data_IF_697332612641
#
_entry.id   IF_697332612641
#
_cell.length_a   1.000
_cell.length_b   1.000
_cell.length_c   1.000
_cell.angle_alpha   90.00
_cell.angle_beta   90.00
_cell.angle_gamma   90.00
#
_symmetry.space_group_name_H-M   'P 1'
#
loop_
_entity.id
_entity.type
_entity.pdbx_description
1 polymer ?
#
# COMPACT_ATOMS: atom_id res chain seq x y z
N UNK A 1 29.79 -16.90 -38.47
CA UNK A 1 28.60 -16.65 -39.19
C UNK A 1 27.88 -15.55 -38.38
N UNK A 2 27.66 -14.41 -39.07
CA UNK A 2 27.68 -12.78 -38.93
C UNK A 2 26.39 -12.58 -38.43
N UNK A 3 26.58 -12.15 -36.58
CA UNK A 3 25.06 -11.81 -36.29
C UNK A 3 24.42 -10.87 -37.26
N UNK A 4 23.24 -11.15 -38.00
CA UNK A 4 22.31 -10.36 -38.33
C UNK A 4 21.71 -9.73 -37.53
N UNK A 5 21.67 -8.12 -37.45
CA UNK A 5 21.52 -6.83 -36.49
C UNK A 5 20.01 -6.98 -36.60
N UNK A 6 19.16 -6.59 -35.65
CA UNK A 6 18.15 -6.14 -35.55
C UNK A 6 18.06 -4.73 -36.13
N UNK A 7 17.15 -4.59 -36.91
CA UNK A 7 16.79 -3.15 -37.89
C UNK A 7 16.27 -2.23 -37.92
N UNK A 8 16.22 -1.37 -36.88
CA UNK A 8 14.86 -0.43 -36.98
C UNK A 8 15.65 1.29 -37.77
N UNK A 9 14.78 1.56 -38.68
CA UNK A 9 14.80 2.85 -39.61
C UNK A 9 14.12 3.17 -39.23
N UNK A 10 14.08 4.85 -39.31
CA UNK A 10 13.03 5.75 -39.78
C UNK A 10 13.19 5.88 -41.65
N UNK A 11 12.05 6.83 -41.85
CA UNK A 11 11.69 6.71 -43.55
C UNK A 11 11.00 7.43 -43.39
N UNK A 12 11.19 8.85 -44.14
CA UNK A 12 10.16 9.97 -44.86
C UNK A 12 9.21 9.03 -45.40
N UNK A 13 7.93 9.67 -45.54
CA UNK A 13 6.81 8.93 -45.92
C UNK A 13 5.59 9.96 -46.48
N UNK A 14 6.62 11.48 -46.46
CA UNK A 14 5.93 12.42 -46.52
C UNK A 14 5.41 12.73 -48.25
N UNK A 15 4.60 12.97 -48.76
CA UNK A 15 4.09 13.15 -49.84
C UNK A 15 5.69 14.60 -50.77
N UNK A 16 5.58 14.51 -52.00
CA UNK A 16 6.54 15.45 -52.52
C UNK A 16 5.72 16.63 -53.27
N UNK A 17 6.54 17.24 -53.25
CA UNK A 17 6.37 18.53 -53.63
C UNK A 17 6.79 19.71 -54.83
N UNK A 18 6.11 20.03 -55.90
CA UNK A 18 6.98 20.69 -57.30
C UNK A 18 6.70 21.79 -56.46
N UNK A 19 8.12 22.63 -56.46
CA UNK A 19 7.68 24.45 -56.39
C UNK A 19 7.79 24.76 -57.68
N UNK A 20 7.92 26.20 -58.13
CA UNK A 20 8.06 26.86 -59.17
C UNK A 20 8.16 28.14 -58.78
N UNK A 21 9.50 28.46 -59.00
CA UNK A 21 10.15 29.73 -59.05
C UNK A 21 9.40 31.11 -59.21
N UNK A 22 8.73 31.87 -59.05
CA UNK A 22 7.98 33.07 -59.48
C UNK A 22 6.59 32.69 -59.79
N UNK A 23 6.27 31.57 -59.64
CA UNK A 23 4.84 31.25 -60.14
C UNK A 23 4.23 30.03 -59.18
N UNK A 24 3.98 30.40 -58.21
CA UNK A 24 3.73 29.61 -56.66
C UNK A 24 1.92 28.87 -57.48
N UNK A 25 1.45 29.20 -58.28
CA UNK A 25 -0.07 28.47 -58.44
C UNK A 25 0.36 27.52 -59.19
N UNK A 26 1.54 27.09 -59.91
CA UNK A 26 1.74 25.92 -60.74
C UNK A 26 2.48 24.31 -59.76
N UNK A 27 2.63 25.23 -58.48
CA UNK A 27 2.96 24.08 -57.68
C UNK A 27 2.14 22.95 -57.19
N UNK A 28 2.03 22.00 -57.36
CA UNK A 28 1.87 20.77 -57.04
C UNK A 28 2.22 19.49 -56.08
N UNK A 29 1.39 18.98 -55.45
CA UNK A 29 1.88 18.12 -54.47
C UNK A 29 1.55 16.57 -54.93
N UNK A 30 2.17 15.64 -54.78
CA UNK A 30 2.21 14.04 -55.22
C UNK A 30 2.72 13.53 -54.25
N UNK A 31 1.64 12.09 -53.98
CA UNK A 31 2.07 11.53 -52.78
C UNK A 31 3.29 10.72 -53.00
N UNK A 32 4.02 10.13 -51.95
CA UNK A 32 5.02 9.72 -51.43
C UNK A 32 5.45 8.45 -52.72
N UNK A 33 4.34 7.71 -53.00
CA UNK A 33 4.55 6.52 -54.00
C UNK A 33 5.38 7.19 -55.25
N UNK A 34 4.60 8.02 -55.78
CA UNK A 34 4.36 8.83 -57.04
C UNK A 34 5.49 10.00 -57.25
N UNK A 35 6.87 9.42 -57.09
CA UNK A 35 7.68 10.49 -56.93
C UNK A 35 8.12 10.05 -58.44
N UNK A 36 7.87 9.77 -59.56
CA UNK A 36 8.37 9.46 -60.83
C UNK A 36 7.50 10.27 -61.74
N UNK A 37 6.19 10.56 -61.07
CA UNK A 37 5.08 11.21 -61.73
C UNK A 37 5.47 13.07 -61.49
N UNK A 38 6.28 12.93 -60.02
CA UNK A 38 6.70 14.59 -59.18
C UNK A 38 7.99 15.15 -60.35
N UNK A 39 8.66 13.87 -60.68
CA UNK A 39 9.67 14.53 -61.63
C UNK A 39 9.44 14.17 -63.14
N UNK A 40 8.18 13.51 -63.81
CA UNK A 40 7.98 14.08 -64.83
C UNK A 40 7.27 15.31 -64.96
N UNK A 41 6.52 15.66 -63.93
CA UNK A 41 5.50 17.34 -64.14
C UNK A 41 6.90 17.98 -63.98
N UNK A 42 8.22 17.86 -62.71
CA UNK A 42 9.26 19.28 -63.24
C UNK A 42 9.96 19.05 -64.43
N UNK A 43 10.04 18.22 -65.31
CA UNK A 43 10.75 17.97 -66.55
C UNK A 43 9.68 18.75 -67.61
N UNK A 44 8.21 18.47 -67.95
CA UNK A 44 7.77 19.49 -68.53
C UNK A 44 7.09 20.79 -68.02
N UNK A 45 8.08 21.37 -66.96
CA UNK A 45 7.90 22.62 -66.48
C UNK A 45 8.91 22.82 -67.24
N UNK A 46 10.20 22.27 -66.86
CA UNK A 46 11.78 22.37 -67.63
C UNK A 46 11.41 22.65 -69.19
N UNK A 47 10.97 21.92 -70.13
CA UNK A 47 10.72 22.25 -71.56
C UNK A 47 9.39 23.07 -71.12
N UNK A 48 8.86 24.24 -70.73
CA UNK A 48 8.44 25.11 -70.93
C UNK A 48 9.03 26.76 -70.60
N UNK A 49 10.29 26.10 -69.75
CA UNK A 49 10.91 26.87 -69.50
C UNK A 49 11.01 27.99 -68.09
N UNK A 50 10.34 26.71 -67.22
CA UNK A 50 10.39 27.17 -65.90
C UNK A 50 11.16 26.67 -65.13
N UNK A 51 11.92 27.34 -64.35
CA UNK A 51 12.69 26.60 -62.82
C UNK A 51 11.75 26.22 -61.92
N UNK A 52 11.70 24.51 -61.95
CA UNK A 52 11.00 23.65 -61.03
C UNK A 52 11.88 23.13 -59.95
N UNK A 53 11.28 22.83 -58.88
CA UNK A 53 12.43 21.92 -57.98
C UNK A 53 11.36 21.23 -57.41
N UNK A 54 11.27 19.54 -56.82
CA UNK A 54 11.19 18.51 -56.37
C UNK A 54 12.23 18.88 -54.97
N UNK A 55 10.91 18.75 -54.14
CA UNK A 55 11.53 18.44 -52.88
C UNK A 55 10.30 17.20 -51.98
N UNK A 56 11.00 16.49 -50.99
CA UNK A 56 9.83 15.78 -50.07
C UNK A 56 10.09 16.46 -49.04
N UNK A 57 8.48 16.60 -48.56
CA UNK A 57 7.96 17.37 -47.46
C UNK A 57 8.48 16.59 -46.14
N UNK A 58 8.23 17.20 -44.89
CA UNK A 58 8.69 16.68 -43.78
C UNK A 58 7.35 16.58 -42.90
N UNK A 59 6.24 16.03 -43.18
CA UNK A 59 4.78 15.52 -42.61
C UNK A 59 4.44 14.63 -42.24
N UNK A 60 4.87 13.27 -42.75
CA UNK A 60 5.38 11.98 -41.98
C UNK A 60 5.77 11.05 -41.89
N UNK A 61 6.79 10.76 -40.95
CA UNK A 61 7.90 9.84 -40.82
C UNK A 61 7.10 8.60 -40.54
N UNK A 62 7.82 7.66 -41.17
CA UNK A 62 7.51 5.96 -40.64
C UNK A 62 8.70 5.63 -39.73
N UNK A 63 8.70 4.69 -38.33
CA UNK A 63 9.19 3.97 -37.72
C UNK A 63 8.61 2.57 -38.42
N UNK A 64 9.97 1.72 -38.55
CA UNK A 64 9.87 0.01 -39.20
C UNK A 64 10.65 -0.67 -38.49
N UNK A 65 10.33 -1.42 -37.91
CA UNK A 65 10.24 -2.14 -36.94
C UNK A 65 10.92 -3.41 -37.18
N UNK A 66 11.88 -4.51 -37.76
CA UNK A 66 12.53 -5.44 -38.41
C UNK A 66 12.71 -6.69 -36.75
N UNK A 67 11.93 -7.52 -36.54
CA UNK A 67 12.36 -8.07 -35.58
C UNK A 67 12.62 -9.78 -35.77
N UNK A 68 13.59 -10.61 -35.53
CA UNK A 68 13.38 -11.83 -36.13
C UNK A 68 12.52 -12.53 -35.27
N UNK A 69 11.75 -13.69 -36.28
CA UNK A 69 10.49 -14.00 -35.22
C UNK A 69 8.98 -13.30 -35.00
N UNK A 70 9.24 -12.09 -35.01
CA UNK A 70 7.99 -11.27 -34.98
C UNK A 70 7.90 -10.27 -36.05
N UNK A 71 6.19 -10.35 -36.47
CA UNK A 71 5.99 -9.16 -37.53
C UNK A 71 6.41 -8.35 -37.63
N UNK A 72 6.65 -7.56 -38.61
CA UNK A 72 7.44 -6.17 -38.69
C UNK A 72 6.47 -4.97 -38.56
N UNK A 73 6.62 -4.00 -37.24
CA UNK A 73 5.86 -3.25 -36.23
C UNK A 73 6.28 -2.00 -37.58
N UNK A 74 5.07 -1.22 -37.87
CA UNK A 74 5.20 -0.18 -38.52
C UNK A 74 4.37 1.38 -38.00
N UNK A 75 5.34 2.52 -37.33
CA UNK A 75 4.35 3.15 -36.89
C UNK A 75 4.21 4.83 -37.29
N UNK A 76 3.77 5.40 -37.77
CA UNK A 76 3.65 7.00 -37.92
C UNK A 76 3.74 7.88 -37.35
N UNK A 77 4.51 8.60 -37.20
CA UNK A 77 4.68 10.12 -36.60
C UNK A 77 4.47 11.57 -37.54
N UNK A 78 4.13 12.45 -36.89
CA UNK A 78 4.20 13.97 -37.83
C UNK A 78 5.27 14.60 -37.91
N UNK A 79 6.74 14.42 -37.29
CA UNK A 79 7.67 14.65 -36.81
C UNK A 79 8.52 14.15 -36.87
N UNK A 80 9.91 14.44 -37.05
CA UNK A 80 11.35 13.13 -37.38
C UNK A 80 11.24 13.50 -35.88
N UNK A 81 11.26 14.19 -35.06
CA UNK A 81 12.15 14.30 -33.95
C UNK A 81 11.01 13.33 -32.79
N UNK A 82 9.39 13.58 -33.12
CA UNK A 82 8.69 12.24 -32.25
C UNK A 82 9.34 10.83 -32.80
N UNK A 83 9.52 10.70 -34.08
CA UNK A 83 10.38 9.30 -34.36
C UNK A 83 10.88 8.76 -33.77
N UNK A 84 12.25 10.01 -33.67
CA UNK A 84 13.51 9.43 -32.84
C UNK A 84 13.59 9.29 -31.69
N UNK A 85 12.78 10.04 -30.76
CA UNK A 85 12.34 9.63 -29.73
C UNK A 85 11.88 8.17 -29.34
N UNK A 86 10.99 8.31 -30.34
CA UNK A 86 10.18 6.51 -30.15
C UNK A 86 11.05 5.41 -30.43
N UNK A 87 12.21 5.73 -31.44
CA UNK A 87 13.35 5.19 -31.55
C UNK A 87 13.91 4.44 -30.65
N UNK A 88 14.65 5.75 -30.10
CA UNK A 88 15.61 5.90 -28.50
C UNK A 88 14.74 4.93 -27.43
N UNK A 89 13.83 4.98 -27.34
CA UNK A 89 12.59 4.76 -26.41
C UNK A 89 12.91 3.14 -26.58
N UNK A 90 12.37 3.18 -27.95
CA UNK A 90 12.27 1.37 -28.13
C UNK A 90 13.08 0.61 -28.08
N UNK A 91 14.33 1.29 -28.80
CA UNK A 91 16.07 0.64 -28.41
C UNK A 91 16.07 0.56 -26.70
N UNK A 92 16.02 1.32 -26.12
CA UNK A 92 16.30 1.19 -24.29
C UNK A 92 15.42 0.25 -23.72
N UNK A 93 14.13 -0.06 -24.30
CA UNK A 93 12.83 -0.75 -23.69
C UNK A 93 13.31 -2.71 -24.03
N UNK A 94 14.09 -2.43 -25.49
CA UNK A 94 14.37 -3.64 -26.26
C UNK A 94 16.09 -3.99 -25.62
N UNK A 95 16.67 -3.53 -25.25
CA UNK A 95 18.10 -4.00 -24.28
C UNK A 95 17.59 -4.26 -22.82
N UNK A 96 16.47 -4.36 -22.75
CA UNK A 96 15.87 -4.75 -21.61
C UNK A 96 14.76 -5.71 -21.81
N UNK A 97 14.75 -6.61 -22.81
CA UNK A 97 14.11 -7.64 -23.09
C UNK A 97 12.73 -7.24 -22.84
N UNK A 98 12.48 -6.23 -22.75
CA UNK A 98 10.81 -6.05 -22.72
C UNK A 98 9.86 -5.99 -24.11
N UNK A 99 9.28 -7.33 -24.41
CA UNK A 99 8.45 -7.10 -25.83
C UNK A 99 6.89 -6.38 -25.27
N UNK A 100 6.82 -4.99 -25.67
CA UNK A 100 5.70 -4.33 -26.45
C UNK A 100 5.18 -4.49 -27.55
N UNK A 101 4.01 -4.60 -27.57
CA UNK A 101 3.64 -4.52 -29.08
C UNK A 101 2.99 -3.37 -28.81
N UNK A 102 3.70 -2.05 -29.49
CA UNK A 102 2.66 -0.73 -29.50
C UNK A 102 2.06 -0.41 -30.67
N UNK A 103 1.96 -1.31 -31.76
CA UNK A 103 0.35 -1.47 -32.34
C UNK A 103 -0.77 -1.72 -32.07
N UNK A 104 -0.59 -2.75 -31.37
CA UNK A 104 -2.09 -3.20 -30.37
C UNK A 104 -2.47 -1.68 -29.65
N UNK A 105 -1.50 -1.27 -28.60
CA UNK A 105 -1.76 -0.30 -28.10
C UNK A 105 -2.05 0.96 -28.16
N UNK A 106 -1.88 1.19 -29.82
CA UNK A 106 -2.45 2.21 -31.03
C UNK A 106 -3.66 2.07 -31.25
N UNK A 107 -4.66 0.66 -31.19
CA UNK A 107 -6.01 0.25 -31.32
C UNK A 107 -6.51 -0.08 -29.65
N UNK A 108 -6.40 -0.46 -29.20
CA UNK A 108 -6.81 -0.49 -27.55
C UNK A 108 -7.22 0.29 -27.09
N UNK A 109 -8.61 0.57 -26.58
CA UNK A 109 -8.95 1.69 -25.66
C UNK A 109 -8.68 1.10 -24.48
N UNK A 110 -8.79 2.43 -23.63
CA UNK A 110 -9.06 2.07 -21.75
C UNK A 110 -10.27 1.14 -21.46
N UNK A 111 -11.46 1.32 -22.33
CA UNK A 111 -12.37 0.54 -22.40
C UNK A 111 -12.32 -0.87 -22.44
N UNK A 112 -11.07 -0.91 -24.00
CA UNK A 112 -11.09 -2.36 -23.48
C UNK A 112 -10.22 -3.18 -22.90
N UNK A 113 -9.15 -2.58 -22.14
CA UNK A 113 -8.85 -2.71 -21.53
C UNK A 113 -9.25 -3.04 -19.67
N UNK A 114 -10.27 -2.08 -19.60
CA UNK A 114 -10.85 -2.68 -18.17
C UNK A 114 -12.04 -3.28 -18.60
N UNK A 115 -12.66 -3.89 -20.01
CA UNK A 115 -13.80 -4.88 -19.67
C UNK A 115 -13.08 -6.30 -20.20
N UNK A 116 -11.59 -6.38 -20.49
CA UNK A 116 -11.00 -7.32 -20.07
C UNK A 116 -10.75 -7.80 -18.96
N UNK A 117 -10.37 -6.41 -18.09
CA UNK A 117 -9.71 -6.40 -16.84
C UNK A 117 -11.00 -6.76 -15.67
N UNK A 118 -12.24 -6.49 -15.87
CA UNK A 118 -13.15 -6.79 -15.16
C UNK A 118 -13.85 -8.61 -16.05
N UNK A 119 -13.58 -8.75 -16.72
CA UNK A 119 -13.46 -10.26 -16.74
C UNK A 119 -12.82 -11.33 -16.47
N UNK A 120 -11.63 -11.36 -16.45
CA UNK A 120 -10.53 -11.81 -16.14
C UNK A 120 -9.50 -12.04 -14.77
N UNK A 121 -9.28 -10.63 -14.72
CA UNK A 121 -8.63 -10.31 -13.12
C UNK A 121 -9.06 -10.23 -12.19
N UNK A 122 -10.32 -8.68 -11.83
CA UNK A 122 -11.08 -7.96 -10.80
C UNK A 122 -11.95 -9.25 -10.19
N UNK A 123 -12.74 -10.61 -10.71
CA UNK A 123 -13.42 -11.54 -10.19
C UNK A 123 -12.80 -12.17 -9.28
N UNK A 124 -11.48 -12.36 -9.72
CA UNK A 124 -10.40 -12.76 -8.95
C UNK A 124 -10.18 -11.97 -7.33
N UNK A 125 -10.75 -10.94 -7.05
CA UNK A 125 -9.91 -9.95 -6.15
C UNK A 125 -10.78 -10.13 -5.23
N UNK A 126 -10.39 -10.03 -3.81
CA UNK A 126 -11.16 -10.33 -2.99
C UNK A 126 -11.27 -8.47 -2.56
N UNK A 127 -13.07 -8.48 -2.86
CA UNK A 127 -13.79 -7.42 -2.68
C UNK A 127 -14.13 -6.83 -4.56
N UNK A 128 -13.37 -7.81 -5.40
CA UNK A 128 -13.77 -7.68 -6.74
C UNK A 128 -14.99 -7.21 -7.40
N UNK A 129 -16.04 -7.30 -6.73
CA UNK A 129 -17.00 -7.15 -7.09
C UNK A 129 -17.22 -4.96 -7.02
N UNK A 130 -16.84 -4.88 -6.09
CA UNK A 130 -16.61 -3.55 -5.93
C UNK A 130 -15.83 -2.56 -6.37
N UNK A 131 -14.32 -3.32 -7.06
CA UNK A 131 -13.71 -2.95 -8.12
C UNK A 131 -14.33 -2.81 -9.26
N UNK A 132 -15.12 -3.81 -9.97
CA UNK A 132 -15.72 -3.99 -11.04
C UNK A 132 -17.02 -3.00 -11.08
N UNK A 133 -17.97 -2.60 -10.01
CA UNK A 133 -18.78 -1.67 -9.75
C UNK A 133 -18.46 -0.32 -10.11
N UNK A 134 -17.18 0.12 -9.85
CA UNK A 134 -16.66 1.13 -9.97
C UNK A 134 -16.01 1.58 -11.03
N UNK A 135 -15.51 0.28 -11.87
CA UNK A 135 -14.84 0.25 -13.28
C UNK A 135 -16.13 0.51 -14.23
N UNK A 136 -17.15 -0.28 -14.11
CA UNK A 136 -18.18 -0.02 -14.91
C UNK A 136 -18.80 1.43 -15.01
N UNK A 137 -19.17 2.00 -13.28
CA UNK A 137 -18.90 3.27 -13.57
C UNK A 137 -18.56 4.03 -14.10
N UNK A 138 -17.00 4.22 -14.22
CA UNK A 138 -16.44 5.20 -14.87
C UNK A 138 -16.63 4.99 -16.17
N UNK A 139 -17.05 3.45 -17.06
CA UNK A 139 -16.93 3.25 -18.21
C UNK A 139 -18.29 3.32 -18.91
N UNK A 140 -18.79 4.10 -18.00
CA UNK A 140 -20.02 4.55 -18.84
C UNK A 140 -20.27 6.44 -18.46
N UNK A 141 -19.76 6.78 -17.90
CA UNK A 141 -19.99 7.72 -16.98
C UNK A 141 -18.69 9.07 -17.76
N UNK A 142 -17.79 8.40 -18.45
CA UNK A 142 -16.51 8.98 -18.65
C UNK A 142 -15.82 9.23 -19.88
N UNK A 143 -15.66 9.76 -20.74
CA UNK A 143 -15.09 9.93 -22.26
C UNK A 143 -14.10 9.60 -22.83
N UNK A 144 -12.91 10.32 -21.49
CA UNK A 144 -11.59 9.59 -21.88
C UNK A 144 -11.40 8.21 -21.75
N UNK A 145 -12.26 6.99 -21.62
CA UNK A 145 -11.93 5.91 -21.56
C UNK A 145 -12.64 5.37 -23.05
N UNK A 146 -12.65 5.62 -23.73
CA UNK A 146 -12.71 5.61 -25.42
C UNK A 146 -11.55 5.80 -26.32
N UNK A 147 -10.78 6.91 -25.44
CA UNK A 147 -9.34 7.13 -26.00
C UNK A 147 -8.52 5.75 -26.31
N UNK A 148 -7.55 5.48 -27.66
CA UNK A 148 -6.55 4.87 -27.41
C UNK A 148 -5.69 4.95 -26.19
N UNK A 149 -5.25 3.61 -26.07
CA UNK A 149 -4.49 4.14 -24.73
C UNK A 149 -2.72 5.06 -25.15
N UNK A 150 -2.19 5.02 -26.65
CA UNK A 150 -1.36 5.68 -26.79
C UNK A 150 -1.79 7.50 -26.87
N UNK A 151 -3.06 7.76 -27.08
CA UNK A 151 -3.09 8.90 -26.76
C UNK A 151 -3.79 9.31 -25.40
N UNK A 152 -4.15 8.46 -24.24
CA UNK A 152 -4.32 8.70 -23.02
C UNK A 152 -3.16 9.62 -22.25
N UNK A 153 -3.49 10.72 -22.18
CA UNK A 153 -2.03 11.60 -20.96
C UNK A 153 -2.75 11.31 -19.90
N UNK A 154 -2.41 12.48 -19.48
CA UNK A 154 -2.05 12.17 -17.37
C UNK A 154 -3.15 13.47 -17.18
N UNK A 155 -3.30 14.54 -18.31
CA UNK A 155 -4.36 15.67 -18.12
C UNK A 155 -5.74 15.17 -18.50
N UNK A 156 -6.21 14.19 -19.34
CA UNK A 156 -7.20 13.32 -19.30
C UNK A 156 -7.89 12.80 -17.70
N UNK A 157 -6.39 12.38 -16.99
CA UNK A 157 -6.24 11.58 -15.69
C UNK A 157 -7.22 12.88 -14.65
N UNK A 158 -6.69 13.79 -14.70
CA UNK A 158 -6.39 14.86 -13.96
C UNK A 158 -7.60 15.96 -14.28
N UNK A 159 -8.17 16.17 -15.42
CA UNK A 159 -9.65 16.70 -15.81
C UNK A 159 -10.81 15.81 -15.18
N UNK A 160 -10.69 14.09 -15.13
CA UNK A 160 -11.55 13.65 -14.17
C UNK A 160 -11.09 13.54 -12.69
N UNK A 161 -10.39 13.53 -12.43
CA UNK A 161 -10.37 13.78 -11.08
C UNK A 161 -10.64 15.75 -10.71
N UNK A 162 -10.80 16.18 -11.35
CA UNK A 162 -11.10 17.98 -11.42
C UNK A 162 -12.72 17.74 -11.20
N UNK A 163 -13.05 16.93 -12.41
CA UNK A 163 -14.56 16.79 -12.35
C UNK A 163 -15.56 15.84 -11.27
N UNK A 164 -14.92 15.04 -11.04
CA UNK A 164 -15.00 14.12 -10.00
C UNK A 164 -14.85 14.91 -8.51
N UNK A 165 -14.52 15.78 -8.36
CA UNK A 165 -14.03 16.35 -7.16
C UNK A 165 -15.32 17.55 -7.01
N UNK A 166 -16.23 17.71 -7.97
CA UNK A 166 -17.10 18.28 -7.81
C UNK A 166 -18.43 17.53 -6.84
N UNK A 167 -18.29 16.38 -7.50
CA UNK A 167 -19.73 15.52 -7.20
C UNK A 167 -19.18 15.06 -5.61
N UNK A 168 -17.97 14.61 -5.48
CA UNK A 168 -18.04 13.30 -4.44
C UNK A 168 -16.58 14.06 -3.32
N UNK A 169 -16.19 13.08 -2.67
CA UNK A 169 -15.55 13.35 -1.31
C UNK A 169 -14.02 13.06 -1.66
N UNK A 170 -12.94 13.60 -2.04
CA UNK A 170 -11.54 13.43 -2.61
C UNK A 170 -11.25 11.87 -1.99
N UNK A 171 -11.98 11.21 -1.29
CA UNK A 171 -10.82 9.88 -0.80
C UNK A 171 -11.95 8.52 -1.89
N UNK A 172 -12.87 9.49 -2.23
CA UNK A 172 -14.07 8.35 -3.27
C UNK A 172 -13.03 8.67 -4.66
N UNK A 173 -12.69 9.98 -5.06
CA UNK A 173 -12.10 10.10 -6.46
C UNK A 173 -11.08 9.33 -6.32
N UNK A 174 -9.96 9.44 -5.06
CA UNK A 174 -8.76 8.83 -4.71
C UNK A 174 -9.01 6.92 -5.19
N UNK A 175 -9.99 6.38 -4.74
CA UNK A 175 -10.64 5.18 -4.68
C UNK A 175 -10.91 4.69 -6.21
N UNK A 176 -11.12 5.71 -6.77
CA UNK A 176 -11.58 5.47 -8.25
C UNK A 176 -10.49 5.29 -9.08
N UNK A 177 -9.22 6.71 -9.17
CA UNK A 177 -8.16 6.40 -9.53
C UNK A 177 -7.36 5.25 -9.22
N UNK A 178 -7.12 4.47 -8.15
CA UNK A 178 -6.93 3.72 -7.60
C UNK A 178 -7.32 2.60 -8.86
N UNK A 179 -8.37 2.11 -9.32
CA UNK A 179 -8.80 0.89 -9.79
C UNK A 179 -8.47 1.39 -11.59
N UNK A 180 -8.72 2.56 -12.05
CA UNK A 180 -7.94 3.04 -12.84
C UNK A 180 -6.11 2.57 -13.02
N UNK A 181 -5.38 3.28 -12.13
CA UNK A 181 -4.03 2.67 -12.10
C UNK A 181 -3.79 1.58 -12.12
N UNK A 182 -4.21 0.78 -11.37
CA UNK A 182 -4.51 -0.48 -11.25
C UNK A 182 -4.47 -1.63 -12.86
N UNK A 183 -5.63 -1.40 -13.16
CA UNK A 183 -6.06 -1.69 -14.71
C UNK A 183 -4.79 -1.36 -15.30
N UNK A 184 -4.89 0.31 -15.73
CA UNK A 184 -3.42 0.73 -16.18
C UNK A 184 -2.10 0.06 -16.45
N UNK A 185 -1.69 -0.06 -15.18
CA UNK A 185 -0.31 -0.88 -14.77
C UNK A 185 -0.11 -2.55 -15.07
N UNK A 186 -1.81 -3.33 -14.68
CA UNK A 186 -1.86 -4.77 -15.15
C UNK A 186 -1.61 -4.59 -16.68
N UNK A 187 -2.63 -4.15 -17.82
CA UNK A 187 -2.42 -3.84 -18.90
C UNK A 187 -0.39 -3.80 -19.49
N UNK A 188 -0.07 -2.65 -18.57
CA UNK A 188 1.25 -2.55 -19.15
C UNK A 188 2.01 -3.84 -19.01
N UNK A 189 1.87 -4.32 -17.30
CA UNK A 189 2.94 -4.98 -16.68
C UNK A 189 2.30 -6.68 -17.14
N UNK A 190 1.39 -7.16 -17.17
CA UNK A 190 0.99 -8.79 -17.78
C UNK A 190 0.78 -8.44 -18.97
N UNK A 191 -0.33 -8.31 -19.76
CA UNK A 191 -0.80 -7.72 -21.06
C UNK A 191 0.20 -7.03 -21.93
N UNK A 192 1.53 -6.53 -21.39
CA UNK A 192 2.08 -5.74 -22.31
C UNK A 192 1.63 -4.82 -23.35
N UNK A 193 0.40 -4.47 -22.83
CA UNK A 193 -0.78 -3.22 -23.42
C UNK A 193 -0.55 -2.29 -22.82
N UNK A 194 0.24 -1.16 -23.49
CA UNK A 194 0.54 -0.06 -22.78
C UNK A 194 0.66 1.08 -23.52
N UNK A 195 0.79 2.07 -23.14
CA UNK A 195 1.22 3.00 -23.53
C UNK A 195 3.16 3.06 -23.92
N UNK A 196 3.43 4.04 -24.55
CA UNK A 196 4.65 4.72 -24.69
C UNK A 196 5.25 4.96 -23.06
N UNK A 197 4.79 6.09 -22.76
CA UNK A 197 4.88 6.91 -21.42
C UNK A 197 3.33 6.28 -20.88
N UNK A 198 3.35 6.21 -19.65
CA UNK A 198 2.14 6.15 -18.63
C UNK A 198 1.71 7.62 -17.79
N UNK A 199 0.46 7.24 -18.34
CA UNK A 199 -0.52 8.58 -18.19
C UNK A 199 -0.41 8.86 -16.53
N UNK A 200 -0.48 7.78 -15.63
CA UNK A 200 0.16 7.91 -14.51
C UNK A 200 0.99 8.71 -14.11
N UNK A 201 2.00 8.87 -14.92
CA UNK A 201 3.13 9.51 -14.10
C UNK A 201 3.13 11.07 -14.29
N UNK A 202 3.24 11.70 -13.10
CA UNK A 202 2.93 13.30 -12.46
C UNK A 202 1.67 13.24 -12.69
N UNK A 203 0.67 12.25 -12.06
CA UNK A 203 -0.66 12.38 -11.88
C UNK A 203 -0.51 13.23 -10.39
N UNK A 204 -1.43 13.79 -9.70
CA UNK A 204 -1.45 14.46 -8.43
C UNK A 204 -3.07 14.03 -8.29
N UNK A 205 -2.74 13.53 -7.31
CA UNK A 205 -3.97 12.89 -6.57
C UNK A 205 -4.27 13.81 -5.37
N UNK A 206 -5.65 13.65 -5.04
CA UNK A 206 -6.30 14.25 -4.28
C UNK A 206 -5.96 13.90 -2.72
N UNK A 207 -5.49 14.78 -2.12
CA UNK A 207 -5.13 14.93 -0.66
C UNK A 207 -6.54 14.36 0.16
N UNK A 208 -6.32 14.05 1.31
CA UNK A 208 -7.37 13.58 2.36
C UNK A 208 -6.97 13.02 3.64
N UNK A 209 -7.80 13.61 4.59
CA UNK A 209 -7.85 13.29 6.27
C UNK A 209 -8.95 12.56 6.40
N UNK A 210 -9.14 10.66 6.67
CA UNK A 210 -10.29 10.73 6.81
C UNK A 210 -9.94 9.98 8.28
N UNK A 211 -9.05 10.26 8.99
CA UNK A 211 -8.75 9.99 10.25
C UNK A 211 -10.18 10.36 11.32
N UNK A 212 -10.85 9.68 11.93
CA UNK A 212 -11.70 10.21 13.06
C UNK A 212 -11.42 9.53 14.49
N UNK A 213 -11.73 10.69 15.39
CA UNK A 213 -11.19 10.75 16.67
C UNK A 213 -12.75 10.48 17.49
N UNK A 214 -13.57 10.28 17.03
CA UNK A 214 -15.04 9.99 17.60
C UNK A 214 -15.05 8.74 18.78
N UNK A 215 -15.01 9.17 20.02
CA UNK A 215 -15.14 8.14 21.11
C UNK A 215 -16.71 8.16 21.88
N UNK A 216 -16.99 6.78 22.23
CA UNK A 216 -18.00 6.94 23.23
C UNK A 216 -18.42 7.85 24.37
N UNK A 217 -19.65 8.96 24.07
CA UNK A 217 -19.48 9.31 25.15
C UNK A 217 -19.48 9.15 26.52
N UNK A 218 -20.20 9.94 27.76
CA UNK A 218 -20.82 9.23 29.03
C UNK A 218 -22.07 9.06 28.56
N UNK A 219 -22.54 7.33 29.02
CA UNK A 219 -23.78 7.10 28.98
C UNK A 219 -24.30 6.61 27.01
N UNK A 220 -23.48 7.03 26.56
CA UNK A 220 -23.73 6.35 25.00
C UNK A 220 -23.45 4.77 24.88
N UNK A 221 -22.69 4.33 25.18
CA UNK A 221 -22.84 2.93 25.30
C UNK A 221 -23.99 2.37 25.86
N UNK A 222 -24.52 2.70 27.32
CA UNK A 222 -25.73 1.86 27.42
C UNK A 222 -26.81 2.53 26.89
N UNK A 223 -26.47 3.87 26.52
CA UNK A 223 -27.87 4.02 25.25
C UNK A 223 -28.12 2.95 24.00
N UNK A 224 -26.71 3.13 23.48
CA UNK A 224 -26.23 2.32 22.55
C UNK A 224 -26.95 0.54 22.53
N UNK A 225 -26.58 0.40 23.64
CA UNK A 225 -26.95 -1.28 24.18
C UNK A 225 -28.56 -1.30 24.44
N UNK A 226 -29.25 -0.16 25.05
CA UNK A 226 -31.01 -0.43 24.99
C UNK A 226 -31.21 -0.52 23.97
N UNK A 227 -30.95 0.71 23.21
CA UNK A 227 -31.53 0.64 21.71
C UNK A 227 -31.52 -0.90 21.10
N UNK A 228 -30.30 -1.33 21.15
CA UNK A 228 -29.96 -2.35 20.24
C UNK A 228 -30.30 -4.03 20.93
N UNK A 229 -31.17 -3.56 23.00
CA UNK A 229 -31.71 -5.02 22.64
C UNK A 229 -33.23 -4.36 22.54
N UNK A 230 -33.84 -3.45 22.19
CA UNK A 230 -34.89 -3.03 21.68
C UNK A 230 -35.28 -3.88 20.22
N UNK A 231 -34.28 -3.46 19.55
CA UNK A 231 -34.50 -3.90 17.85
C UNK A 231 -35.03 -5.87 17.56
N UNK A 232 -35.34 -5.69 16.58
CA UNK A 232 -36.40 -6.79 16.12
C UNK A 232 -35.18 -8.27 16.16
N UNK A 233 -33.89 -7.46 15.70
CA UNK A 233 -32.85 -8.79 15.71
C UNK A 233 -31.56 -8.89 17.05
N UNK A 234 -32.21 -10.52 17.58
CA UNK A 234 -31.41 -10.72 18.46
C UNK A 234 -29.60 -10.20 18.21
N UNK A 235 -29.65 -11.05 16.91
CA UNK A 235 -27.67 -10.55 16.69
C UNK A 235 -27.34 -9.07 16.89
N UNK A 236 -27.83 -8.28 16.69
CA UNK A 236 -27.54 -6.58 17.25
C UNK A 236 -26.82 -6.12 18.28
N UNK A 237 -27.40 -6.66 19.18
CA UNK A 237 -26.95 -6.28 20.53
C UNK A 237 -25.35 -7.12 20.89
N UNK A 238 -25.36 -8.59 20.34
CA UNK A 238 -24.00 -9.22 20.43
C UNK A 238 -22.99 -8.70 19.46
N UNK A 239 -23.58 -8.08 18.17
CA UNK A 239 -22.40 -7.49 17.31
C UNK A 239 -21.70 -6.35 18.15
N UNK A 240 -22.27 -5.25 18.87
CA UNK A 240 -21.63 -4.00 19.42
C UNK A 240 -20.88 -4.53 20.27
N UNK A 241 -21.39 -5.51 21.40
CA UNK A 241 -20.54 -5.91 22.58
C UNK A 241 -19.23 -6.46 22.35
N UNK A 242 -19.21 -7.26 21.22
CA UNK A 242 -17.94 -8.06 20.20
C UNK A 242 -17.41 -7.05 20.08
N UNK A 243 -17.96 -5.46 19.24
CA UNK A 243 -16.88 -5.06 18.91
C UNK A 243 -16.51 -3.86 19.44
N UNK A 244 -17.04 -3.66 20.44
CA UNK A 244 -16.28 -2.74 21.80
C UNK A 244 -15.65 -3.27 22.59
N UNK A 245 -15.41 -4.97 23.07
CA UNK A 245 -15.07 -5.92 24.12
C UNK A 245 -13.46 -6.55 22.87
N UNK A 246 -13.30 -6.31 21.44
CA UNK A 246 -12.26 -7.55 21.09
C UNK A 246 -11.78 -6.71 19.89
N UNK A 247 -12.34 -5.49 19.91
CA UNK A 247 -11.54 -4.46 19.12
C UNK A 247 -11.37 -5.13 17.72
N UNK A 248 -12.32 -6.25 16.90
CA UNK A 248 -12.44 -6.96 15.87
C UNK A 248 -12.72 -5.99 14.59
N UNK A 249 -12.43 -6.33 13.58
CA UNK A 249 -12.92 -5.58 12.38
C UNK A 249 -14.68 -6.51 12.06
N UNK A 250 -15.54 -5.59 11.59
CA UNK A 250 -16.79 -5.61 11.68
C UNK A 250 -16.86 -7.77 10.37
N UNK A 251 -16.15 -7.79 9.70
CA UNK A 251 -15.80 -8.52 8.60
C UNK A 251 -15.53 -9.90 9.45
N UNK A 252 -14.51 -9.56 10.43
CA UNK A 252 -13.98 -10.79 11.47
C UNK A 252 -15.49 -11.19 12.28
N UNK A 253 -16.01 -10.23 12.91
CA UNK A 253 -17.16 -10.00 13.56
C UNK A 253 -18.21 -11.32 13.13
N UNK A 254 -18.59 -11.40 11.76
CA UNK A 254 -19.40 -11.89 10.97
C UNK A 254 -18.82 -13.00 10.85
N UNK A 255 -17.36 -13.50 10.42
CA UNK A 255 -17.92 -14.66 9.95
C UNK A 255 -16.70 -16.33 10.57
N UNK A 256 -16.36 -15.82 12.11
CA UNK A 256 -16.28 -16.82 12.60
C UNK A 256 -17.14 -17.73 13.21
N UNK A 257 -17.30 -18.83 13.63
CA UNK A 257 -17.96 -20.00 13.48
C UNK A 257 -17.81 -20.42 15.10
N UNK A 258 -18.81 -21.27 15.47
CA UNK A 258 -18.67 -21.57 16.87
C UNK A 258 -17.29 -22.37 17.66
N UNK A 259 -16.72 -23.25 16.30
CA UNK A 259 -15.26 -23.88 16.64
C UNK A 259 -14.46 -23.40 16.13
N UNK A 260 -14.79 -22.03 16.13
CA UNK A 260 -13.42 -20.82 16.78
C UNK A 260 -13.14 -20.36 17.65
N UNK A 261 -14.33 -20.57 18.55
CA UNK A 261 -14.44 -19.88 19.54
C UNK A 261 -13.68 -20.92 20.76
N UNK A 262 -12.60 -20.52 21.52
CA UNK A 262 -11.98 -21.38 22.52
C UNK A 262 -12.89 -20.79 23.74
N UNK A 263 -13.76 -21.61 24.70
CA UNK A 263 -14.35 -21.17 25.80
C UNK A 263 -13.61 -20.95 26.76
N UNK A 264 -12.71 -22.41 27.12
CA UNK A 264 -11.95 -22.26 28.28
C UNK A 264 -10.53 -21.50 28.49
N UNK A 265 -9.67 -21.30 27.09
CA UNK A 265 -8.67 -20.73 26.58
C UNK A 265 -9.27 -19.19 26.50
N UNK A 266 -10.64 -18.63 26.08
CA UNK A 266 -10.91 -17.46 25.71
C UNK A 266 -10.10 -17.19 24.65
N UNK A 267 -10.48 -17.25 23.73
CA UNK A 267 -9.80 -16.75 22.22
C UNK A 267 -11.10 -16.97 21.19
N UNK A 268 -10.76 -16.11 20.60
CA UNK A 268 -11.29 -16.79 19.40
C UNK A 268 -10.42 -16.85 17.80
N UNK A 269 -10.35 -17.83 17.43
CA UNK A 269 -9.24 -18.19 16.23
C UNK A 269 -9.72 -17.78 15.35
N UNK A 270 -8.89 -16.11 14.56
CA UNK A 270 -9.44 -15.83 13.03
C UNK A 270 -8.72 -17.00 12.22
N UNK A 271 -9.44 -17.67 11.48
CA UNK A 271 -8.44 -18.35 10.05
C UNK A 271 -7.86 -17.90 9.30
N UNK A 272 -8.37 -16.66 8.94
CA UNK A 272 -7.78 -16.02 7.98
C UNK A 272 -7.16 -16.77 6.28
N UNK A 273 -8.19 -17.21 5.51
CA UNK A 273 -8.13 -17.51 4.27
C UNK A 273 -7.47 -16.88 3.27
N UNK A 274 -6.10 -17.02 2.81
CA UNK A 274 -4.97 -16.95 1.33
C UNK A 274 -5.06 -15.34 1.08
N UNK A 275 -4.56 -14.40 2.32
CA UNK A 275 -4.54 -12.97 2.20
C UNK A 275 -4.30 -12.43 3.48
N UNK A 276 -3.98 -13.27 4.76
CA UNK A 276 -3.99 -12.38 5.82
C UNK A 276 -3.61 -13.55 6.85
N UNK A 277 -2.87 -13.12 7.92
CA UNK A 277 -2.13 -13.94 9.18
C UNK A 277 -3.35 -14.28 9.79
N UNK A 278 -3.86 -15.86 10.19
CA UNK A 278 -4.47 -16.20 11.47
C UNK A 278 -3.94 -15.82 12.22
N UNK A 279 -4.96 -14.85 13.27
CA UNK A 279 -4.46 -14.63 14.93
C UNK A 279 -5.78 -15.14 15.89
N UNK A 280 -5.16 -15.40 17.04
CA UNK A 280 -5.94 -15.73 18.39
C UNK A 280 -6.31 -14.47 18.88
N UNK A 281 -7.66 -13.67 18.87
CA UNK A 281 -8.34 -12.65 19.58
C UNK A 281 -8.39 -13.07 21.29
N UNK A 282 -8.00 -12.17 21.87
CA UNK A 282 -8.72 -12.91 23.38
C UNK A 282 -10.11 -11.85 23.63
N UNK A 283 -10.85 -12.94 24.65
CA UNK A 283 -12.16 -12.67 24.73
C UNK A 283 -12.34 -12.07 26.39
N UNK A 284 -12.87 -11.18 26.30
CA UNK A 284 -12.98 -10.33 27.59
C UNK A 284 -14.57 -11.28 28.47
N UNK A 285 -14.43 -11.25 29.68
CA UNK A 285 -15.20 -11.75 30.30
C UNK A 285 -17.44 -11.46 29.98
N UNK A 286 -16.92 -10.65 29.26
CA UNK A 286 -18.49 -9.64 28.54
C UNK A 286 -18.45 -10.07 27.03
N UNK A 287 -17.57 -10.10 26.98
CA UNK A 287 -17.67 -11.08 25.26
C UNK A 287 -17.89 -12.29 25.57
N UNK A 288 -17.09 -13.22 26.27
CA UNK A 288 -17.63 -14.53 26.73
C UNK A 288 -18.98 -14.70 27.40
N UNK A 289 -19.63 -14.17 28.28
CA UNK A 289 -20.91 -13.61 28.47
C UNK A 289 -21.80 -14.11 26.90
N UNK A 290 -21.58 -13.03 26.33
CA UNK A 290 -22.30 -13.05 25.31
C UNK A 290 -22.32 -14.07 24.14
N UNK A 291 -21.48 -14.04 23.92
CA UNK A 291 -21.38 -15.41 23.21
C UNK A 291 -21.49 -16.91 23.68
N UNK A 292 -21.71 -17.06 25.02
CA UNK A 292 -22.38 -18.10 25.54
C UNK A 292 -23.81 -18.27 25.42
N UNK A 293 -24.62 -16.83 25.62
CA UNK A 293 -26.12 -16.58 25.14
C UNK A 293 -26.88 -16.89 24.05
N UNK A 294 -25.57 -17.57 22.73
CA UNK A 294 -25.98 -17.12 21.71
C UNK A 294 -26.78 -18.36 21.61
N UNK A 295 -27.79 -19.13 20.70
CA UNK A 295 -28.77 -19.63 20.09
C UNK A 295 -27.89 -21.22 19.71
N UNK A 296 -27.12 -20.44 18.48
CA UNK A 296 -26.79 -21.86 17.64
C UNK A 296 -25.39 -21.93 17.30
N UNK A 297 -24.98 -22.99 17.49
CA UNK A 297 -23.49 -23.71 17.47
C UNK A 297 -23.07 -24.64 16.78
N UNK A 298 -23.63 -24.08 15.68
CA UNK A 298 -23.23 -25.12 14.35
C UNK A 298 -22.52 -24.66 13.42
N UNK A 299 -21.80 -25.04 12.37
CA UNK A 299 -20.85 -25.02 11.21
C UNK A 299 -20.98 -23.88 10.26
N UNK A 300 -22.62 -22.89 10.79
CA UNK A 300 -22.58 -21.43 10.08
C UNK A 300 -21.91 -20.57 10.76
N UNK A 301 -21.49 -19.26 10.86
CA UNK A 301 -21.25 -17.63 11.77
C UNK A 301 -22.33 -17.90 12.98
N UNK A 302 -21.75 -17.39 13.98
CA UNK A 302 -22.23 -17.12 14.90
C UNK A 302 -23.72 -16.38 14.94
N UNK A 303 -23.04 -15.42 14.41
CA UNK A 303 -23.95 -14.08 13.93
C UNK A 303 -24.53 -14.45 12.35
N UNK A 304 -25.94 -14.53 12.70
CA UNK A 304 -26.90 -14.89 11.45
C UNK A 304 -27.02 -13.39 10.71
N UNK A 305 -26.08 -12.44 10.86
CA UNK A 305 -25.92 -11.28 9.62
C UNK A 305 -25.09 -10.98 9.15
N UNK A 306 -25.46 -10.39 7.79
CA UNK A 306 -24.95 -9.93 7.04
C UNK A 306 -24.45 -8.43 7.22
N UNK A 307 -22.89 -8.08 6.43
CA UNK A 307 -22.35 -6.60 6.97
C UNK A 307 -23.26 -5.74 6.73
N UNK A 308 -24.11 -5.89 5.52
CA UNK A 308 -25.35 -4.51 4.71
C UNK A 308 -26.56 -4.46 6.01
N UNK A 309 -26.56 -6.17 6.72
CA UNK A 309 -27.66 -5.87 7.75
C UNK A 309 -27.73 -5.11 8.61
N UNK A 310 -26.03 -5.58 9.34
CA UNK A 310 -25.36 -4.60 10.60
C UNK A 310 -25.42 -3.15 10.00
N UNK A 311 -25.15 -3.08 9.06
CA UNK A 311 -25.20 -1.36 8.52
C UNK A 311 -26.27 -0.65 8.61
N UNK A 312 -27.20 -0.96 7.72
CA UNK A 312 -28.41 -0.87 7.91
C UNK A 312 -29.11 -0.57 9.31
N UNK A 313 -28.93 -1.67 10.43
CA UNK A 313 -29.50 -1.82 11.37
C UNK A 313 -29.09 -0.64 12.29
N UNK A 314 -27.68 -0.20 12.50
CA UNK A 314 -26.70 0.36 13.27
C UNK A 314 -27.24 1.88 12.84
N UNK A 315 -27.33 2.10 11.45
CA UNK A 315 -27.90 3.57 11.29
C UNK A 315 -29.02 3.93 11.14
N UNK A 316 -30.01 2.94 10.70
CA UNK A 316 -31.37 3.63 10.78
C UNK A 316 -32.31 3.13 11.92
N UNK A 317 -31.55 2.08 12.83
CA UNK A 317 -32.49 1.99 14.01
C UNK A 317 -32.13 2.37 15.22
N UNK A 318 -30.64 1.68 15.11
CA UNK A 318 -30.28 1.83 16.71
C UNK A 318 -29.70 3.02 16.66
N UNK A 319 -28.90 3.82 15.73
CA UNK A 319 -28.58 5.41 16.69
C UNK A 319 -29.74 6.13 16.68
N UNK A 320 -30.60 6.22 15.53
CA UNK A 320 -31.39 7.08 15.93
C UNK A 320 -32.75 6.71 17.05
N UNK A 321 -32.80 5.61 17.64
CA UNK A 321 -33.27 5.18 18.93
C UNK A 321 -32.58 5.66 19.99
N UNK A 322 -31.02 5.48 19.93
CA UNK A 322 -30.31 5.64 20.73
C UNK A 322 -29.83 7.32 21.11
N UNK A 323 -30.34 8.06 19.82
CA UNK A 323 -30.01 9.41 20.06
C UNK A 323 -28.51 9.89 19.83
N UNK A 324 -28.31 9.16 19.27
CA UNK A 324 -26.61 9.30 19.28
C UNK A 324 -26.20 10.01 17.33
N UNK A 325 -25.64 11.11 17.39
CA UNK A 325 -24.99 11.31 16.38
C UNK A 325 -23.55 11.01 15.78
N UNK A 326 -23.62 11.14 14.85
CA UNK A 326 -21.91 10.89 14.22
C UNK A 326 -21.48 10.16 14.41
N UNK A 327 -22.03 8.29 14.85
CA UNK A 327 -21.08 7.22 15.53
C UNK A 327 -21.04 6.42 14.48
N UNK A 328 -20.01 5.94 13.84
CA UNK A 328 -19.70 5.40 12.94
C UNK A 328 -19.23 3.83 13.54
N UNK A 329 -19.82 2.85 12.69
CA UNK A 329 -19.69 1.23 13.64
C UNK A 329 -18.41 0.47 13.43
N UNK A 330 -17.30 0.92 12.58
CA UNK A 330 -16.10 1.41 13.13
C UNK A 330 -15.25 2.03 14.01
N UNK A 331 -16.47 2.98 14.35
CA UNK A 331 -15.70 3.61 15.69
C UNK A 331 -15.65 2.76 17.12
N UNK A 332 -16.38 1.84 16.92
CA UNK A 332 -16.97 0.76 18.09
C UNK A 332 -14.99 0.13 18.44
N UNK A 333 -14.51 -0.22 17.03
CA UNK A 333 -13.49 -0.44 17.23
C UNK A 333 -11.80 0.01 17.60
N UNK A 334 -12.34 1.43 17.47
CA UNK A 334 -11.32 2.59 17.89
C UNK A 334 -11.88 2.57 19.04
N UNK A 335 -13.00 2.83 20.00
CA UNK A 335 -13.53 2.53 21.16
C UNK A 335 -12.68 1.58 21.94
N UNK A 336 -12.91 0.39 21.76
CA UNK A 336 -12.01 -0.58 22.37
C UNK A 336 -10.68 0.05 22.43
N UNK A 337 -9.79 0.11 21.02
CA UNK A 337 -8.33 0.11 21.55
C UNK A 337 -8.09 1.22 22.36
N UNK A 338 -8.87 2.29 22.17
CA UNK A 338 -8.73 3.05 22.91
C UNK A 338 -8.78 3.18 24.63
N UNK A 339 -9.97 2.04 25.21
CA UNK A 339 -10.26 1.59 26.47
C UNK A 339 -8.69 1.05 26.78
N UNK A 340 -8.63 0.01 25.89
CA UNK A 340 -7.19 -1.09 26.40
C UNK A 340 -6.16 -0.23 26.34
N UNK A 341 -5.56 0.80 25.59
CA UNK A 341 -4.32 1.64 25.79
C UNK A 341 -4.91 2.42 27.40
N UNK A 342 -5.86 3.00 27.66
CA UNK A 342 -6.24 3.88 28.72
C UNK A 342 -6.23 3.15 29.95
N UNK A 343 -6.20 2.00 29.87
CA UNK A 343 -5.75 1.00 31.25
C UNK A 343 -4.34 1.22 31.41
N UNK A 344 -3.52 1.45 30.36
CA UNK A 344 -1.94 1.39 31.25
C UNK A 344 -1.64 0.08 31.43
N UNK A 345 -2.53 -0.97 30.72
CA UNK A 345 -2.08 -2.45 31.14
C UNK A 345 -1.40 -2.67 29.66
N UNK A 346 -1.82 -2.07 28.47
CA UNK A 346 -1.29 -2.33 27.23
C UNK A 346 -0.18 -2.24 26.39
N UNK A 347 0.74 -2.24 26.54
CA UNK A 347 1.45 -2.20 25.32
C UNK A 347 1.09 -1.89 23.65
N UNK A 348 1.95 -1.11 23.07
CA UNK A 348 1.51 -0.72 21.58
C UNK A 348 1.16 -1.93 20.53
N UNK A 349 2.74 -2.90 21.44
CA UNK A 349 2.43 -4.11 20.55
C UNK A 349 1.37 -5.27 20.88
N UNK A 350 0.80 -4.98 21.96
CA UNK A 350 -0.04 -5.85 22.81
C UNK A 350 -1.91 -5.50 21.87
N UNK A 351 -1.58 -4.55 21.63
CA UNK A 351 -2.59 -3.75 20.88
C UNK A 351 -2.70 -3.55 19.44
N UNK A 352 -1.49 -4.24 18.52
CA UNK A 352 -0.95 -4.42 16.96
C UNK A 352 -1.93 -6.10 17.41
N UNK A 353 -1.45 -7.00 18.46
CA UNK A 353 -1.57 -8.17 18.25
C UNK A 353 -3.33 -8.21 18.38
N UNK A 354 -3.63 -7.93 19.11
CA UNK A 354 -5.67 -7.80 19.45
C UNK A 354 -6.10 -7.20 18.24
N UNK A 355 -5.70 -6.03 17.80
CA UNK A 355 -6.32 -5.30 16.48
C UNK A 355 -6.01 -5.85 15.06
N UNK A 356 -5.37 -6.49 15.26
CA UNK A 356 -4.68 -7.12 13.69
C UNK A 356 -4.23 -5.92 12.94
N UNK A 357 -3.93 -4.86 13.09
CA UNK A 357 -3.56 -4.42 12.08
C UNK A 357 -1.99 -4.37 11.63
N UNK A 358 -1.75 -4.46 10.83
CA UNK A 358 -0.45 -4.50 9.84
C UNK A 358 0.94 -3.92 10.10
N UNK A 359 0.46 -2.39 9.71
CA UNK A 359 1.25 -1.40 9.92
C UNK A 359 1.34 -0.88 11.46
N UNK A 360 2.25 -0.99 12.16
CA UNK A 360 2.23 -0.13 13.80
C UNK A 360 1.95 1.10 13.66
N UNK A 361 2.12 2.00 12.75
CA UNK A 361 2.46 3.37 12.16
C UNK A 361 0.39 3.77 12.55
N UNK A 362 -0.37 2.72 12.34
CA UNK A 362 -1.80 2.77 12.40
C UNK A 362 -2.37 2.84 13.92
N UNK A 363 -1.21 2.85 15.06
CA UNK A 363 -1.68 2.60 16.61
C UNK A 363 -1.00 3.85 17.36
N UNK A 364 -0.11 4.77 16.15
CA UNK A 364 0.58 5.91 16.78
C UNK A 364 -0.12 6.86 17.33
N UNK A 365 -1.42 7.03 16.92
CA UNK A 365 -2.82 7.79 17.53
C UNK A 365 -3.12 7.43 18.77
N UNK A 366 -2.43 6.09 19.79
CA UNK A 366 -3.12 5.84 20.63
C UNK A 366 -1.87 5.29 21.52
N UNK A 367 -0.33 6.18 21.14
CA UNK A 367 0.70 6.06 22.06
C UNK A 367 0.73 6.54 22.94
N UNK A 368 0.35 8.22 23.14
CA UNK A 368 0.34 9.13 24.29
C UNK A 368 -1.10 8.31 25.41
N UNK A 369 -1.93 7.67 24.87
CA UNK A 369 -2.75 6.95 25.69
C UNK A 369 -1.25 5.98 27.19
N UNK A 370 -1.27 5.23 26.53
CA UNK A 370 0.01 4.15 26.99
C UNK A 370 1.05 4.86 27.68
N UNK A 371 1.49 6.12 27.24
CA UNK A 371 2.57 6.69 28.17
C UNK A 371 2.28 7.20 29.71
N UNK A 372 0.98 7.18 30.62
CA UNK A 372 0.66 7.36 31.43
C UNK A 372 1.45 6.58 32.34
N UNK A 373 2.00 5.57 32.35
CA UNK A 373 2.63 4.76 33.99
C UNK A 373 4.39 4.74 33.31
N UNK A 374 4.90 5.74 32.01
CA UNK A 374 6.08 5.14 31.37
C UNK A 374 6.90 5.66 33.03
N UNK A 375 6.47 7.01 33.54
CA UNK A 375 7.23 7.80 35.04
C UNK A 375 7.11 6.10 35.60
N UNK A 376 6.46 5.45 36.09
CA UNK A 376 5.86 3.63 36.72
C UNK A 376 7.11 3.05 36.53
N UNK A 377 6.89 2.57 34.71
CA UNK A 377 7.61 1.79 34.31
C UNK A 377 9.39 2.13 34.89
N UNK A 378 9.52 3.52 34.52
CA UNK A 378 11.13 3.85 34.77
C UNK A 378 11.50 4.00 36.15
N UNK A 379 10.83 3.99 37.22
CA UNK A 379 10.72 3.52 38.95
C UNK A 379 11.01 2.41 38.84
N UNK A 380 10.46 1.80 38.08
CA UNK A 380 10.59 -0.29 38.38
C UNK A 380 11.87 -0.74 37.55
N UNK A 381 12.62 -0.20 37.21
CA UNK A 381 14.08 -0.18 36.33
C UNK A 381 15.09 0.16 37.39
N UNK A 382 15.00 0.76 38.17
CA UNK A 382 16.15 1.11 39.16
C UNK A 382 15.92 0.42 40.68
N UNK A 383 14.72 -0.24 40.46
CA UNK A 383 14.87 -1.38 42.14
C UNK A 383 14.94 -2.49 42.51
N UNK A 384 16.10 -3.13 41.22
CA UNK A 384 16.24 -4.23 41.54
C UNK A 384 17.76 -4.81 42.48
N UNK A 385 18.49 -3.60 41.88
CA UNK A 385 19.88 -3.87 42.37
C UNK A 385 20.33 -2.62 43.54
N UNK A 386 19.58 -1.87 43.95
CA UNK A 386 20.19 -0.69 44.69
C UNK A 386 20.56 -0.35 46.08
N UNK A 387 21.38 -0.38 46.79
CA UNK A 387 21.73 -0.15 48.19
C UNK A 387 21.41 1.07 48.52
N UNK A 388 20.26 1.81 48.98
CA UNK A 388 20.51 3.64 49.52
C UNK A 388 21.02 3.77 50.63
N UNK A 389 22.29 4.37 50.10
CA UNK A 389 23.24 5.09 51.76
C UNK A 389 23.16 6.04 51.45
N UNK A 390 22.71 6.26 52.55
CA UNK A 390 22.53 8.11 53.23
C UNK A 390 23.77 8.84 53.35
N UNK A 391 24.48 9.62 52.99
CA UNK A 391 25.52 10.36 53.05
C UNK A 391 25.38 12.22 53.46
N UNK A 392 26.13 12.79 54.15
CA UNK A 392 26.14 14.30 54.59
C UNK A 392 26.91 15.16 53.58
N UNK A 393 26.29 16.03 52.51
CA UNK A 393 27.04 16.96 51.88
C UNK A 393 26.62 18.00 52.18
N UNK A 394 27.99 19.11 53.12
CA UNK A 394 27.75 20.50 52.89
C UNK A 394 26.27 20.35 54.12
N UNK A 395 26.22 20.01 55.20
CA UNK A 395 25.52 19.69 56.08
C UNK A 395 23.48 19.70 55.35
N UNK A 396 24.15 19.08 54.44
CA UNK A 396 22.37 18.42 53.41
C UNK A 396 22.71 16.96 53.75
N UNK A 397 21.31 16.02 54.03
CA UNK A 397 21.57 15.15 53.83
C UNK A 397 21.45 14.82 51.91
N UNK A 398 22.52 13.79 51.24
CA UNK A 398 22.30 12.98 50.22
C UNK A 398 22.02 11.42 50.44
N UNK A 399 20.93 11.14 49.57
CA UNK A 399 20.89 9.09 49.36
C UNK A 399 21.87 9.17 47.80
N UNK A 400 22.56 8.24 48.20
CA UNK A 400 23.98 7.86 46.87
C UNK A 400 23.29 6.25 46.86
N UNK A 401 22.93 6.33 45.41
CA UNK A 401 22.43 4.92 44.94
C UNK A 401 23.85 4.71 43.97
N UNK A 402 23.75 3.17 44.92
CA UNK A 402 24.97 2.45 44.21
C UNK A 402 24.26 1.02 43.70
N UNK A 403 25.15 1.51 42.21
CA UNK A 403 24.43 -0.23 41.45
C UNK A 403 25.55 -1.81 41.82
N UNK A 404 24.54 -2.92 42.44
CA UNK A 404 25.57 -4.02 42.61
C UNK A 404 25.99 -4.57 41.22
N UNK A 405 27.04 -4.11 41.35
CA UNK A 405 27.79 -4.63 40.06
C UNK A 405 27.85 -6.68 40.50
N UNK A 406 26.87 -7.19 39.95
CA UNK A 406 26.79 -8.83 40.35
C UNK A 406 28.06 -8.98 39.78
N UNK A 407 28.49 -9.94 40.65
CA UNK A 407 30.24 -10.39 40.93
C UNK A 407 29.45 -11.52 40.58
N UNK A 408 29.41 -12.48 38.93
CA UNK A 408 29.46 -13.72 38.55
C UNK A 408 30.64 -14.77 39.23
N UNK A 409 30.10 -15.49 40.47
CA UNK A 409 31.68 -16.45 40.54
C UNK A 409 30.54 -17.85 39.80
N UNK A 410 32.10 -17.87 38.69
CA UNK A 410 31.65 -19.22 38.09
C UNK A 410 32.40 -19.86 39.15
N UNK A 411 31.57 -21.21 39.81
CA UNK A 411 32.21 -22.19 40.63
C UNK A 411 31.86 -23.73 40.02
N UNK A 412 33.13 -24.33 39.54
CA UNK A 412 32.73 -25.53 39.23
C UNK A 412 31.49 -26.29 39.67
N UNK A 413 30.48 -27.20 38.70
CA UNK A 413 29.80 -27.96 39.44
C UNK A 413 29.76 -28.88 40.04
N UNK A 414 28.98 -28.84 41.08
CA UNK A 414 28.18 -29.83 42.30
C UNK A 414 27.22 -29.28 43.29
N UNK A 415 25.95 -29.64 42.90
CA UNK A 415 24.55 -29.29 43.91
C UNK A 415 25.14 -30.35 45.28
N UNK A 416 25.01 -29.56 46.66
CA UNK A 416 25.06 -29.77 47.70
C UNK A 416 24.36 -28.96 48.53
N UNK A 417 23.18 -29.14 48.85
CA UNK A 417 22.38 -28.63 50.35
C UNK A 417 22.59 -28.95 51.28
N UNK A 418 23.39 -27.80 52.39
CA UNK A 418 23.28 -28.20 53.85
C UNK A 418 23.12 -27.06 54.43
N UNK A 419 22.54 -26.85 55.49
CA UNK A 419 21.82 -26.10 56.41
C UNK A 419 22.61 -25.30 57.70
N UNK A 420 22.29 -24.11 58.05
CA UNK A 420 23.12 -23.11 58.67
C UNK A 420 24.13 -23.95 60.44
N UNK A 421 25.28 -23.14 60.45
CA UNK A 421 24.97 -22.24 61.55
C UNK A 421 26.52 -21.74 61.94
N UNK A 422 26.71 -21.09 62.73
CA UNK A 422 27.34 -19.73 63.57
C UNK A 422 28.78 -19.99 64.00
N UNK A 423 29.53 -19.06 63.46
CA UNK A 423 30.78 -18.53 64.34
C UNK A 423 32.53 -18.44 63.17
N UNK A 424 33.30 -17.87 64.12
CA UNK A 424 34.46 -17.26 63.49
C UNK A 424 35.56 -18.00 63.55
N UNK A 425 36.68 -17.44 62.84
CA UNK A 425 38.24 -17.43 63.17
C UNK A 425 39.05 -17.74 61.52
N UNK A 426 39.82 -16.93 61.73
CA UNK A 426 41.10 -16.29 60.82
C UNK A 426 41.97 -18.19 60.66
N UNK A 427 42.05 -17.45 58.50
CA UNK A 427 43.35 -17.66 57.87
C UNK A 427 43.64 -17.04 56.85
N UNK A 428 44.82 -16.26 56.21
CA UNK A 428 45.41 -16.44 54.96
C UNK A 428 46.26 -17.34 55.04
N UNK A 429 47.16 -17.27 54.01
CA UNK A 429 47.09 -17.59 52.50
C UNK A 429 47.94 -18.41 51.72
N UNK A 430 47.72 -19.53 50.45
CA UNK A 430 48.80 -19.93 50.08
C UNK A 430 48.55 -19.71 48.31
N UNK A 431 49.77 -19.22 47.93
CA UNK A 431 49.74 -18.74 46.51
C UNK A 431 50.08 -19.89 45.53
N UNK A 432 49.42 -19.98 44.65
CA UNK A 432 50.01 -20.38 42.96
C UNK A 432 49.35 -19.67 41.98
N UNK A 433 50.83 -20.02 41.08
CA UNK A 433 50.99 -18.49 39.98
C UNK A 433 50.21 -18.83 38.49
N UNK A 434 49.69 -17.74 37.90
CA UNK A 434 48.86 -17.65 36.42
C UNK A 434 50.26 -17.82 35.82
N UNK A 435 50.24 -17.50 34.64
CA UNK A 435 51.19 -17.58 33.43
C UNK A 435 49.88 -16.18 32.67
N UNK A 436 51.06 -15.36 32.78
CA UNK A 436 49.82 -14.05 31.98
C UNK A 436 50.00 -14.01 30.23
N UNK A 437 49.11 -13.83 29.64
CA UNK A 437 48.86 -13.15 28.33
C UNK A 437 48.09 -11.81 28.59
N UNK A 438 49.27 -10.88 28.13
CA UNK A 438 49.74 -9.27 27.86
C UNK A 438 48.86 -8.82 26.82
N UNK A 439 47.92 -8.14 27.27
CA UNK A 439 46.71 -7.43 26.54
C UNK A 439 47.41 -6.50 26.54
N UNK A 440 48.25 -5.28 26.56
CA UNK A 440 48.91 -4.09 26.44
C UNK A 440 49.59 -4.50 24.84
N UNK A 441 49.70 -5.18 23.97
CA UNK A 441 50.76 -5.20 22.95
C UNK A 441 49.43 -5.42 21.66
N UNK A 442 47.73 -5.50 21.89
CA UNK A 442 47.25 -5.31 20.98
C UNK A 442 46.53 -4.20 20.55
N UNK A 443 46.59 -3.40 21.34
CA UNK A 443 46.25 -1.74 21.14
C UNK A 443 46.95 -1.06 20.41
N UNK A 444 48.31 -1.12 19.93
CA UNK A 444 48.88 -0.40 19.19
C UNK A 444 49.18 -0.33 17.65
N UNK A 445 47.93 -1.07 17.01
CA UNK A 445 47.22 -1.43 15.71
C UNK A 445 46.76 -0.42 15.18
N UNK A 446 46.04 0.88 15.67
CA UNK A 446 44.72 1.14 15.18
C UNK A 446 44.83 2.86 15.56
N UNK A 447 46.23 3.47 15.03
CA UNK A 447 46.06 5.15 14.94
C UNK A 447 47.42 5.01 13.88
N UNK A 448 47.49 5.75 12.41
CA UNK A 448 48.79 5.29 11.43
C UNK A 448 48.22 5.72 10.20
N UNK A 449 47.72 6.31 9.37
CA UNK A 449 47.65 6.18 7.84
C UNK A 449 46.87 7.33 7.86
N UNK A 450 47.58 8.32 7.75
CA UNK A 450 47.78 9.64 6.49
C UNK A 450 48.55 10.70 6.44
N UNK A 451 49.80 10.53 5.47
CA UNK A 451 50.14 11.37 4.59
C UNK A 451 51.55 10.98 3.50
N UNK A 452 51.47 10.49 2.32
CA UNK A 452 51.43 11.25 1.02
C UNK A 452 50.99 11.68 0.38
#
# INVERSE_FOLDING_TARGET
>A
MAVKKNTSNIINRSPWFVSVRGRPELGRQFSYPKKAEADAYQNMLHDKGLIASVRQLETSFQLRIRRKGVRVQRITFDTYAAAEQALRKIESDLSVSIVRDYAIAAQTSFRDIADRYIAEVAPKHKGGEIEIGRLKKILRDQSFVDKPLAALRTEDLQDFIGERLADVRPATVDRDIDVISQTLRYASDVWKIGPAESPLLGLKRPKYFNERDRRLGSGDERRLLEAARADENEYIEPVIILAIETAMRRSEILSFSARDVDFDRRFILLRETKNGQSRKVPLTRRAMSVLRGLPDRGDAPLLKLTANAVKKAFFQRVLPAAGIADLHFHDLRHEAISRFAETGKFELIDLLAISGHRDPRMLQRYAHLCSKKLAQKMDGVEREDEIEEAYIHRGRKRTLRRKCDATFQVANGQAVEVEMSSENVDADPVVFSASVIDFAAIRARRVGGRSE
#
